data_IF_097724102155
#
_entry.id   IF_097724102155
#
_cell.length_a   1.000
_cell.length_b   1.000
_cell.length_c   1.000
_cell.angle_alpha   90.00
_cell.angle_beta   90.00
_cell.angle_gamma   90.00
#
_symmetry.space_group_name_H-M   'P 1'
#
loop_
_entity.id
_entity.type
_entity.pdbx_description
1 polymer ?
#
# COMPACT_ATOMS: atom_id res chain seq x y z
N UNK A 1 3.48 33.24 -7.26
CA UNK A 1 3.78 32.81 -8.69
C UNK A 1 4.09 31.65 -7.77
N UNK A 2 2.83 30.51 -7.77
CA UNK A 2 3.23 29.02 -7.10
C UNK A 2 3.43 28.71 -7.89
N UNK A 3 4.47 27.30 -7.92
CA UNK A 3 4.73 25.68 -8.57
C UNK A 3 3.39 25.07 -8.28
N UNK A 4 2.56 24.72 -9.61
CA UNK A 4 1.81 23.60 -9.15
C UNK A 4 1.92 22.05 -9.68
N UNK A 5 1.84 20.91 -8.98
CA UNK A 5 2.27 19.78 -8.98
C UNK A 5 0.50 18.70 -8.89
N UNK A 6 0.48 18.45 -10.03
CA UNK A 6 -0.45 17.50 -10.27
C UNK A 6 0.10 15.55 -10.00
N UNK A 7 -0.14 14.96 -9.51
CA UNK A 7 -0.09 13.78 -9.29
C UNK A 7 -1.01 12.91 -10.07
N UNK A 8 -1.13 12.21 -10.80
CA UNK A 8 -1.81 11.36 -11.94
C UNK A 8 -1.84 10.09 -10.97
N UNK A 9 -2.65 9.55 -10.55
CA UNK A 9 -2.58 7.96 -9.63
C UNK A 9 -4.21 8.28 -9.53
N UNK A 10 -5.23 7.37 -10.34
CA UNK A 10 -6.30 7.48 -10.22
C UNK A 10 -7.23 6.47 -8.83
N UNK A 11 -6.20 6.17 -7.97
CA UNK A 11 -6.92 6.18 -6.48
C UNK A 11 -7.21 7.26 -5.79
N UNK A 12 -6.54 8.24 -6.31
CA UNK A 12 -6.37 9.79 -5.76
C UNK A 12 -5.54 10.89 -6.48
N UNK A 13 -6.15 11.28 -7.45
CA UNK A 13 -5.26 12.34 -8.24
C UNK A 13 -4.96 14.05 -6.93
N UNK A 14 -3.95 14.17 -6.48
CA UNK A 14 -3.29 14.88 -5.70
C UNK A 14 -3.20 16.18 -6.56
N UNK A 15 -3.30 17.39 -5.81
CA UNK A 15 -2.84 18.61 -6.75
C UNK A 15 -2.50 19.38 -5.51
N UNK A 16 -0.88 19.82 -5.91
CA UNK A 16 -0.36 20.37 -4.56
C UNK A 16 0.07 22.00 -5.06
N UNK A 17 -0.30 22.84 -4.20
CA UNK A 17 0.36 24.38 -5.06
C UNK A 17 1.82 24.63 -4.11
N UNK A 18 2.84 24.83 -4.33
CA UNK A 18 3.74 24.65 -3.95
C UNK A 18 5.07 23.21 -3.25
N UNK A 19 4.86 22.99 -2.27
CA UNK A 19 5.06 21.62 -1.55
C UNK A 19 3.66 21.18 -0.66
N UNK A 20 2.13 22.11 -0.99
CA UNK A 20 0.88 21.84 -0.23
C UNK A 20 0.17 20.61 -0.83
N UNK A 21 -0.60 19.90 -0.14
CA UNK A 21 -1.64 18.97 -1.34
C UNK A 21 -2.64 20.35 -0.60
N UNK A 22 -3.28 20.37 -1.90
CA UNK A 22 -4.57 21.48 -2.19
C UNK A 22 -5.73 20.64 -1.75
N UNK A 23 -5.86 19.59 -2.70
CA UNK A 23 -7.05 18.11 -2.90
C UNK A 23 -6.31 17.28 -3.51
N UNK A 24 -7.63 16.36 -2.85
CA UNK A 24 -7.11 15.01 -3.46
C UNK A 24 -8.53 14.17 -4.21
N UNK A 25 -8.66 14.11 -5.66
CA UNK A 25 -9.58 13.46 -5.93
C UNK A 25 -10.01 12.41 -6.60
N UNK A 26 -10.60 10.84 -6.35
CA UNK A 26 -10.78 9.78 -6.60
C UNK A 26 -10.90 9.67 -8.16
N UNK A 27 -10.46 8.62 -8.94
CA UNK A 27 -10.65 8.58 -10.26
C UNK A 27 -12.02 8.54 -10.84
N UNK A 28 -13.13 8.55 -10.46
CA UNK A 28 -14.52 8.20 -10.47
C UNK A 28 -15.38 9.68 -11.07
N UNK A 29 -16.59 9.32 -12.34
CA UNK A 29 -17.45 9.98 -12.86
C UNK A 29 -18.72 8.82 -13.26
N UNK A 30 -20.03 9.90 -12.71
CA UNK A 30 -20.82 9.54 -12.62
C UNK A 30 -21.93 10.09 -13.30
N UNK A 31 -22.62 10.08 -14.71
CA UNK A 31 -23.74 10.95 -15.03
C UNK A 31 -25.14 10.63 -14.45
N UNK A 32 -25.44 11.85 -13.40
CA UNK A 32 -26.91 11.95 -12.94
C UNK A 32 -27.68 12.86 -13.83
N UNK A 33 -28.60 11.81 -14.97
CA UNK A 33 -29.65 12.92 -15.53
C UNK A 33 -28.41 13.38 -16.98
N UNK A 34 -28.05 14.87 -17.01
CA UNK A 34 -27.50 15.33 -17.89
C UNK A 34 -26.14 16.27 -17.07
N UNK A 35 -26.36 15.72 -15.89
CA UNK A 35 -24.88 16.77 -15.05
C UNK A 35 -24.28 15.34 -14.83
N UNK A 36 -23.08 15.37 -15.36
CA UNK A 36 -21.72 14.85 -15.12
C UNK A 36 -20.82 15.19 -13.64
N UNK A 37 -20.84 14.40 -12.60
CA UNK A 37 -20.67 14.44 -11.91
C UNK A 37 -19.04 14.00 -12.14
N UNK A 38 -18.01 14.07 -10.94
CA UNK A 38 -16.55 13.54 -11.21
C UNK A 38 -15.95 13.44 -9.87
N UNK A 39 -14.63 12.82 -9.49
CA UNK A 39 -14.23 13.01 -8.17
C UNK A 39 -14.58 12.51 -7.43
N UNK A 40 -14.38 13.26 -6.07
CA UNK A 40 -15.11 12.65 -4.58
C UNK A 40 -16.45 12.82 -5.03
N UNK A 41 -17.29 13.95 -5.67
CA UNK A 41 -19.09 13.55 -5.45
C UNK A 41 -19.37 12.41 -6.57
N UNK A 42 -18.37 12.14 -7.44
CA UNK A 42 -18.79 10.94 -8.31
C UNK A 42 -18.91 9.99 -7.35
N UNK A 43 -17.97 9.69 -6.72
CA UNK A 43 -17.35 8.47 -5.84
C UNK A 43 -18.70 8.23 -4.67
N UNK A 44 -19.36 9.71 -4.29
CA UNK A 44 -20.51 9.59 -3.45
C UNK A 44 -21.30 9.41 -3.90
N UNK A 45 -21.46 8.60 -5.31
CA UNK A 45 -23.04 8.76 -5.78
C UNK A 45 -23.00 7.20 -6.58
N UNK A 46 -21.71 6.43 -6.73
CA UNK A 46 -21.46 5.18 -7.79
C UNK A 46 -22.13 4.40 -7.38
N UNK A 47 -22.62 3.93 -6.19
CA UNK A 47 -23.35 2.58 -5.92
C UNK A 47 -24.95 3.55 -6.14
N UNK A 48 -25.23 4.26 -5.80
CA UNK A 48 -26.66 5.21 -6.01
C UNK A 48 -27.10 4.84 -7.53
N UNK A 49 -26.13 5.14 -8.53
CA UNK A 49 -26.09 5.20 -10.32
C UNK A 49 -25.26 4.34 -10.63
N UNK A 50 -25.15 2.78 -10.66
CA UNK A 50 -24.29 1.96 -11.07
C UNK A 50 -24.34 1.85 -12.86
N UNK A 51 -25.04 2.07 -12.99
CA UNK A 51 -25.20 2.07 -14.22
C UNK A 51 -24.98 3.14 -15.01
N UNK A 52 -24.13 4.46 -14.50
CA UNK A 52 -24.15 5.74 -14.89
C UNK A 52 -22.81 6.01 -14.47
N UNK A 53 -22.01 4.94 -14.12
CA UNK A 53 -20.58 4.81 -13.58
C UNK A 53 -19.45 4.59 -14.34
N UNK A 54 -18.42 5.25 -14.27
CA UNK A 54 -17.73 4.85 -14.86
C UNK A 54 -15.97 5.91 -14.34
N UNK A 55 -15.10 4.09 -13.89
CA UNK A 55 -14.02 4.42 -12.61
C UNK A 55 -12.96 3.92 -13.66
N UNK A 56 -12.84 3.61 -14.93
CA UNK A 56 -11.73 3.20 -15.57
C UNK A 56 -10.84 4.26 -16.61
N UNK A 57 -11.42 5.43 -17.17
CA UNK A 57 -10.83 6.68 -17.93
C UNK A 57 -9.65 6.91 -17.87
N UNK A 58 -9.07 6.92 -16.40
CA UNK A 58 -7.56 6.98 -16.50
C UNK A 58 -6.94 6.15 -16.47
N UNK A 59 -7.45 4.56 -16.09
CA UNK A 59 -6.74 3.28 -16.20
C UNK A 59 -6.60 3.21 -18.02
N UNK A 60 -7.78 3.28 -18.84
CA UNK A 60 -7.93 3.04 -20.06
C UNK A 60 -8.15 4.76 -20.52
N UNK A 61 -6.95 5.58 -20.29
CA UNK A 61 -7.05 6.73 -21.51
C UNK A 61 -7.23 6.75 -22.64
N UNK A 62 -8.00 6.68 -23.20
CA UNK A 62 -8.02 7.02 -24.56
C UNK A 62 -9.21 7.22 -25.24
N UNK A 63 -9.35 7.49 -26.73
CA UNK A 63 -10.75 7.90 -27.07
C UNK A 63 -11.68 6.50 -27.81
N UNK A 64 -11.70 5.46 -27.02
CA UNK A 64 -12.97 4.43 -26.79
C UNK A 64 -14.12 4.79 -26.36
N UNK A 65 -15.28 4.52 -27.30
CA UNK A 65 -16.48 4.78 -26.54
C UNK A 65 -16.90 4.56 -25.26
N UNK A 66 -17.55 5.23 -24.76
CA UNK A 66 -17.75 4.93 -22.91
C UNK A 66 -19.48 4.10 -23.41
N UNK A 67 -19.90 2.76 -23.09
CA UNK A 67 -21.58 2.50 -22.90
C UNK A 67 -22.62 2.79 -22.60
N UNK A 68 -21.91 4.25 -22.19
CA UNK A 68 -23.23 5.29 -21.10
C UNK A 68 -22.87 6.56 -22.28
N UNK A 69 -22.18 6.81 -23.30
CA UNK A 69 -22.22 7.67 -24.10
C UNK A 69 -23.37 8.54 -24.12
N UNK A 70 -23.26 10.31 -23.90
CA UNK A 70 -23.92 11.21 -24.51
C UNK A 70 -23.33 11.85 -25.59
N UNK A 71 -24.12 12.52 -26.48
CA UNK A 71 -23.66 13.75 -27.43
C UNK A 71 -22.38 14.40 -26.37
N UNK A 72 -22.20 14.85 -24.88
CA UNK A 72 -21.14 15.85 -23.99
C UNK A 72 -19.86 14.82 -24.20
N UNK A 73 -20.34 13.27 -23.17
CA UNK A 73 -19.16 12.36 -22.88
C UNK A 73 -19.63 11.02 -23.74
N UNK A 74 -18.02 11.22 -24.73
CA UNK A 74 -18.45 9.70 -25.92
C UNK A 74 -17.49 9.07 -25.73
N UNK A 75 -15.93 9.61 -24.87
CA UNK A 75 -14.98 8.51 -24.34
C UNK A 75 -14.49 8.67 -23.48
N UNK A 76 -13.49 7.90 -23.12
CA UNK A 76 -12.50 7.83 -21.67
C UNK A 76 -12.01 8.82 -21.85
N UNK A 77 -11.30 9.85 -22.52
CA UNK A 77 -10.91 10.87 -22.90
C UNK A 77 -12.04 12.20 -22.29
N UNK A 78 -12.68 12.24 -22.75
CA UNK A 78 -13.62 13.15 -22.00
C UNK A 78 -14.19 13.34 -20.79
N UNK A 79 -14.36 12.24 -20.11
CA UNK A 79 -14.46 11.51 -18.35
C UNK A 79 -13.14 12.22 -17.90
N UNK A 80 -11.55 11.77 -18.16
CA UNK A 80 -10.70 12.84 -17.98
C UNK A 80 -10.33 14.06 -17.92
N UNK A 81 -10.74 14.66 -18.63
CA UNK A 81 -11.10 15.73 -19.36
C UNK A 81 -11.70 16.72 -18.37
N UNK A 82 -12.80 16.20 -18.04
CA UNK A 82 -13.65 16.70 -17.39
C UNK A 82 -13.56 16.99 -15.75
N UNK A 83 -12.84 15.88 -15.29
CA UNK A 83 -12.12 15.69 -13.96
C UNK A 83 -10.95 16.24 -13.71
N UNK A 84 -10.06 16.55 -14.84
CA UNK A 84 -8.84 17.42 -14.75
C UNK A 84 -9.49 18.62 -14.84
N UNK A 85 -10.22 18.52 -15.43
CA UNK A 85 -10.84 20.47 -15.25
C UNK A 85 -11.29 21.05 -14.17
N UNK A 86 -12.23 20.46 -13.85
CA UNK A 86 -12.71 20.50 -11.86
C UNK A 86 -11.50 20.22 -10.73
N UNK A 87 -10.72 19.78 -11.18
CA UNK A 87 -9.10 19.53 -10.26
C UNK A 87 -8.50 21.18 -10.65
N UNK A 88 -8.48 21.53 -11.49
CA UNK A 88 -7.80 23.17 -12.04
C UNK A 88 -8.78 24.12 -11.79
N UNK A 89 -10.16 24.07 -12.08
CA UNK A 89 -10.81 25.63 -11.92
C UNK A 89 -10.24 25.87 -10.42
N UNK A 90 -10.58 25.70 -9.49
CA UNK A 90 -10.06 25.97 -8.36
C UNK A 90 -9.31 27.00 -7.94
N UNK A 91 -8.08 26.44 -8.45
CA UNK A 91 -6.31 26.76 -8.33
C UNK A 91 -5.62 27.55 -9.28
N UNK A 92 -6.39 27.83 -10.85
CA UNK A 92 -6.02 28.27 -11.91
C UNK A 92 -5.40 29.83 -11.90
N UNK A 93 -5.51 30.29 -10.77
CA UNK A 93 -5.36 31.83 -10.78
C UNK A 93 -4.18 31.82 -9.77
N UNK A 94 -3.74 30.71 -9.11
CA UNK A 94 -2.70 30.98 -7.90
C UNK A 94 -1.66 30.67 -8.64
N UNK A 95 -1.63 29.63 -9.88
CA UNK A 95 -0.22 28.58 -10.21
C UNK A 95 -0.03 29.01 -11.74
N UNK A 96 1.34 29.53 -11.88
CA UNK A 96 1.80 29.95 -13.72
C UNK A 96 3.05 28.78 -14.13
N UNK A 97 2.75 27.62 -13.59
CA UNK A 97 3.58 26.50 -13.98
C UNK A 97 3.04 25.58 -13.57
N UNK A 98 2.95 24.38 -13.86
CA UNK A 98 2.74 23.24 -13.58
C UNK A 98 3.14 21.80 -13.79
N UNK A 99 3.67 21.16 -12.95
CA UNK A 99 4.66 19.90 -13.09
C UNK A 99 3.29 18.79 -12.80
N UNK A 100 3.49 17.86 -14.47
CA UNK A 100 2.33 16.51 -14.20
C UNK A 100 3.09 15.29 -13.68
N UNK A 101 3.23 14.76 -12.52
CA UNK A 101 3.42 13.45 -12.07
C UNK A 101 2.67 12.63 -13.03
N UNK A 102 3.18 11.65 -13.80
CA UNK A 102 2.34 10.76 -14.06
C UNK A 102 2.97 9.53 -14.64
N UNK A 103 1.92 8.38 -14.07
CA UNK A 103 1.93 6.75 -13.52
C UNK A 103 2.88 6.22 -14.89
N UNK A 104 4.07 5.44 -14.19
CA UNK A 104 4.85 5.27 -15.48
C UNK A 104 4.57 3.98 -16.76
N UNK A 105 3.20 3.19 -16.45
CA UNK A 105 2.52 2.68 -17.46
C UNK A 105 1.59 3.58 -18.61
N UNK A 106 1.98 4.99 -18.30
CA UNK A 106 1.40 5.66 -19.89
C UNK A 106 2.29 5.95 -20.55
N UNK A 107 2.05 5.35 -22.23
CA UNK A 107 2.87 5.57 -23.06
C UNK A 107 2.44 6.73 -24.04
N UNK A 108 2.99 6.88 -24.95
CA UNK A 108 2.94 8.41 -25.85
C UNK A 108 1.47 8.62 -26.13
N UNK A 109 0.48 7.45 -26.45
CA UNK A 109 -0.57 8.27 -26.83
C UNK A 109 -1.25 8.63 -25.18
N UNK A 110 -0.96 7.63 -24.43
CA UNK A 110 -1.61 8.33 -22.85
C UNK A 110 -1.18 9.89 -22.63
N UNK A 111 -0.01 10.15 -22.82
CA UNK A 111 1.01 11.48 -22.43
C UNK A 111 0.45 12.44 -23.45
N UNK A 112 0.36 11.67 -24.83
CA UNK A 112 -0.48 13.43 -25.70
C UNK A 112 -1.69 13.36 -25.52
N UNK A 113 -2.83 12.78 -25.22
CA UNK A 113 -3.84 13.11 -24.59
C UNK A 113 -4.05 13.77 -23.44
N UNK A 114 -3.60 13.58 -22.53
CA UNK A 114 -2.95 14.27 -21.15
C UNK A 114 -2.35 15.94 -21.18
N UNK A 115 -1.55 15.96 -22.36
CA UNK A 115 -1.16 17.19 -22.51
C UNK A 115 -2.18 17.81 -23.57
N UNK A 116 -2.93 17.05 -24.15
CA UNK A 116 -3.96 17.90 -25.24
C UNK A 116 -4.86 18.23 -24.19
N UNK A 117 -5.29 17.82 -23.23
CA UNK A 117 -6.55 17.97 -22.21
C UNK A 117 -5.90 18.53 -21.30
N UNK A 118 -4.58 19.03 -20.58
CA UNK A 118 -4.06 20.15 -20.23
C UNK A 118 -3.88 21.85 -20.74
N UNK A 119 -3.74 21.55 -22.17
CA UNK A 119 -3.66 22.38 -22.89
C UNK A 119 -5.01 23.25 -23.16
N UNK A 120 -6.16 22.49 -23.21
CA UNK A 120 -7.39 22.62 -23.41
C UNK A 120 -7.95 23.17 -22.47
N UNK A 121 -7.61 22.83 -21.15
CA UNK A 121 -8.11 23.70 -19.81
C UNK A 121 -7.22 24.85 -19.45
N UNK A 122 -6.09 25.17 -20.25
CA UNK A 122 -5.45 26.18 -20.18
C UNK A 122 -4.19 26.02 -18.98
N UNK A 123 -3.72 24.24 -18.25
CA UNK A 123 -2.86 24.30 -17.47
C UNK A 123 -1.68 24.52 -18.05
N UNK A 124 -0.73 25.52 -17.50
CA UNK A 124 0.53 26.09 -17.61
C UNK A 124 1.59 24.81 -17.72
N UNK A 125 1.32 23.73 -18.00
CA UNK A 125 2.35 22.24 -17.91
C UNK A 125 3.54 23.17 -18.60
N UNK A 126 4.74 23.16 -17.67
CA UNK A 126 6.32 23.23 -18.00
C UNK A 126 6.91 21.53 -17.85
N UNK A 127 6.62 20.31 -17.05
CA UNK A 127 7.10 19.54 -17.24
C UNK A 127 6.14 18.13 -16.78
N UNK A 128 6.85 16.87 -17.40
CA UNK A 128 6.24 15.99 -17.17
C UNK A 128 7.66 15.07 -16.31
N UNK A 129 6.91 14.04 -15.23
CA UNK A 129 7.83 13.37 -14.45
C UNK A 129 7.28 12.15 -14.26
N UNK A 130 8.06 10.92 -13.98
CA UNK A 130 7.60 9.42 -14.00
C UNK A 130 7.04 9.65 -12.26
N UNK A 131 5.93 9.48 -11.84
CA UNK A 131 5.74 9.37 -9.95
C UNK A 131 6.44 8.75 -9.50
N UNK A 132 6.65 7.24 -9.65
CA UNK A 132 7.64 5.95 -9.36
C UNK A 132 9.53 6.59 -9.25
N UNK A 133 9.68 7.57 -10.33
CA UNK A 133 11.15 7.97 -10.08
C UNK A 133 11.10 9.26 -9.22
N UNK A 134 10.05 10.18 -8.92
CA UNK A 134 9.77 11.04 -8.03
C UNK A 134 9.28 10.61 -6.59
N UNK A 135 8.97 9.28 -6.54
CA UNK A 135 8.60 8.54 -4.95
C UNK A 135 10.00 8.35 -4.46
N UNK A 136 11.13 8.33 -5.07
CA UNK A 136 12.19 7.70 -4.80
C UNK A 136 13.59 8.72 -4.93
N UNK A 137 13.38 9.45 -5.09
CA UNK A 137 14.93 10.38 -5.13
C UNK A 137 15.42 11.15 -4.20
N UNK A 138 14.27 11.34 -3.45
CA UNK A 138 15.22 11.85 -2.17
C UNK A 138 14.65 10.84 -0.94
N UNK A 139 14.93 9.45 -1.04
CA UNK A 139 15.16 8.44 -0.61
C UNK A 139 16.16 7.69 -0.29
N UNK A 140 16.54 7.34 0.73
CA UNK A 140 18.09 6.61 0.70
C UNK A 140 17.54 5.15 0.10
N UNK A 141 17.93 4.94 -0.53
CA UNK A 141 17.57 3.48 -1.49
C UNK A 141 19.28 2.94 -2.19
N UNK A 142 19.19 2.01 -2.25
CA UNK A 142 19.95 1.15 -2.70
C UNK A 142 20.63 1.33 -4.61
N UNK A 143 21.19 0.49 -4.70
CA UNK A 143 21.67 0.75 -6.20
C UNK A 143 20.40 0.09 -6.81
N UNK A 144 19.81 -1.12 -6.91
CA UNK A 144 18.73 -1.64 -6.91
C UNK A 144 17.23 -1.36 -6.39
N UNK A 145 16.36 -0.82 -6.87
CA UNK A 145 15.21 -0.06 -6.01
C UNK A 145 14.09 -0.77 -6.97
N UNK A 146 13.01 -0.81 -6.28
CA UNK A 146 11.76 -1.69 -6.69
C UNK A 146 10.75 0.05 -6.01
N UNK A 147 10.00 0.26 -6.73
CA UNK A 147 8.65 1.29 -6.34
C UNK A 147 7.49 0.35 -6.71
N UNK A 148 6.70 -0.36 -5.79
CA UNK A 148 5.54 -0.98 -5.40
C UNK A 148 4.41 0.18 -5.65
N UNK A 149 3.68 0.50 -6.45
CA UNK A 149 2.16 1.11 -6.14
C UNK A 149 1.05 0.44 -6.74
N UNK A 150 0.22 0.78 -6.02
CA UNK A 150 -1.35 0.45 -6.65
C UNK A 150 -2.41 1.74 -7.12
N UNK A 151 -3.24 1.69 -8.24
CA UNK A 151 -4.09 2.00 -9.20
C UNK A 151 -5.36 1.89 -8.77
N UNK A 152 -6.91 2.53 -9.21
CA UNK A 152 -7.64 1.57 -9.05
C UNK A 152 -8.18 0.21 -9.46
N UNK A 153 -7.49 0.10 -10.51
CA UNK A 153 -7.52 -0.81 -11.26
C UNK A 153 -6.37 -1.75 -11.33
N UNK A 154 -5.36 -1.50 -11.36
CA UNK A 154 -4.11 -2.62 -11.07
C UNK A 154 -2.97 -2.18 -10.49
N UNK A 155 -2.37 -2.60 -10.10
CA UNK A 155 -0.83 -3.16 -9.22
C UNK A 155 0.59 -2.89 -10.21
N UNK A 156 1.49 -2.36 -9.75
CA UNK A 156 2.48 -1.76 -10.36
C UNK A 156 4.07 -1.77 -10.21
N UNK A 157 4.91 -2.24 -10.69
CA UNK A 157 6.06 -2.49 -9.72
C UNK A 157 7.22 -1.67 -10.73
N UNK A 158 7.30 -0.58 -10.70
CA UNK A 158 8.64 0.45 -11.30
C UNK A 158 9.83 -0.25 -10.80
N UNK A 159 11.21 -0.91 -11.79
CA UNK A 159 12.68 -0.94 -11.55
C UNK A 159 13.25 0.57 -11.54
N UNK A 160 13.99 0.79 -10.91
CA UNK A 160 14.59 2.19 -10.55
C UNK A 160 16.31 1.55 -10.16
N UNK A 161 16.93 2.19 -11.40
CA UNK A 161 18.58 1.79 -10.43
C UNK A 161 18.86 3.12 -10.22
N UNK A 162 19.76 3.34 -8.91
CA UNK A 162 20.10 3.97 -8.63
C UNK A 162 21.93 4.33 -8.29
N UNK A 163 22.04 5.20 -9.04
CA UNK A 163 23.97 5.17 -9.50
C UNK A 163 24.14 6.97 -8.92
N UNK A 164 24.68 7.76 -9.90
CA UNK A 164 24.70 9.47 -9.92
C UNK A 164 23.25 9.50 -10.70
N UNK A 165 22.71 8.88 -11.06
CA UNK A 165 21.80 9.59 -11.73
C UNK A 165 20.94 8.00 -11.23
N UNK A 166 19.94 8.50 -10.86
CA UNK A 166 18.62 7.71 -10.79
C UNK A 166 17.65 7.66 -12.39
N UNK A 167 17.50 6.08 -12.44
CA UNK A 167 16.43 5.92 -13.85
C UNK A 167 15.55 5.00 -13.18
N UNK A 168 14.51 5.44 -14.75
CA UNK A 168 13.59 4.06 -14.63
C UNK A 168 13.92 3.21 -15.37
N UNK A 169 13.98 1.90 -15.31
CA UNK A 169 14.86 1.38 -15.97
C UNK A 169 13.21 0.41 -16.66
N UNK A 170 12.09 0.20 -15.56
CA UNK A 170 10.52 -0.56 -16.50
C UNK A 170 9.93 -0.48 -15.63
N UNK A 171 8.66 -0.93 -16.35
CA UNK A 171 7.23 -0.31 -15.67
C UNK A 171 6.39 -1.90 -15.69
N UNK A 172 6.35 -2.70 -14.53
CA UNK A 172 5.39 -3.99 -15.34
C UNK A 172 3.97 -3.58 -14.09
N UNK A 173 3.18 -4.12 -15.08
CA UNK A 173 1.71 -4.57 -14.23
C UNK A 173 2.20 -5.93 -13.64
N UNK A 174 1.40 -5.89 -12.20
CA UNK A 174 1.97 -7.44 -11.54
C UNK A 174 0.67 -7.92 -11.21
N UNK A 175 -0.31 -7.60 -11.28
CA UNK A 175 -1.79 -7.77 -11.40
C UNK A 175 -2.80 -6.75 -11.75
N UNK A 176 -3.61 -6.99 -12.24
CA UNK A 176 -4.79 -5.94 -12.96
C UNK A 176 -5.88 -6.39 -11.89
N UNK A 177 -5.47 -6.28 -10.40
CA UNK A 177 -6.08 -5.97 -9.66
C UNK A 177 -5.75 -4.99 -8.63
N UNK A 178 -6.68 -3.96 -8.71
CA UNK A 178 -6.34 -2.29 -7.92
C UNK A 178 -7.18 -2.26 -7.04
N UNK A 179 -7.42 -1.10 -6.08
CA UNK A 179 -7.82 -1.18 -4.89
C UNK A 179 -9.44 -1.40 -4.90
N UNK A 180 -9.79 -1.07 -5.72
CA UNK A 180 -11.20 -0.75 -6.28
C UNK A 180 -11.91 -2.20 -6.44
N UNK A 181 -11.04 -3.20 -6.63
CA UNK A 181 -11.87 -4.55 -6.55
C UNK A 181 -11.47 -5.38 -5.01
N UNK A 182 -10.14 -4.49 -4.65
CA UNK A 182 -10.27 -5.21 -3.19
C UNK A 182 -11.26 -4.49 -2.13
N UNK A 183 -11.73 -2.88 -2.56
CA UNK A 183 -12.67 -2.11 -1.72
C UNK A 183 -13.77 -3.70 -2.07
N UNK A 184 -14.34 -3.70 -3.41
CA UNK A 184 -15.24 -4.46 -3.63
C UNK A 184 -15.39 -5.97 -2.29
N UNK A 185 -14.16 -6.84 -2.61
CA UNK A 185 -13.89 -7.70 -2.04
C UNK A 185 -14.30 -7.43 -0.25
N UNK A 186 -13.52 -6.60 0.24
CA UNK A 186 -13.96 -6.19 1.79
C UNK A 186 -15.59 -5.60 1.62
N UNK A 187 -16.13 -5.06 0.85
CA UNK A 187 -17.40 -4.71 1.23
C UNK A 187 -18.35 -6.12 1.20
N UNK A 188 -18.15 -6.95 0.65
CA UNK A 188 -18.71 -8.50 0.45
C UNK A 188 -18.29 -9.27 2.37
N UNK A 189 -17.42 -8.90 2.35
CA UNK A 189 -16.24 -9.68 4.21
C UNK A 189 -17.48 -9.26 5.36
N UNK A 190 -17.88 -7.48 5.10
CA UNK A 190 -18.67 -6.74 5.75
C UNK A 190 -20.14 -7.30 5.51
N UNK A 191 -20.34 -7.16 4.60
CA UNK A 191 -21.88 -7.56 4.36
C UNK A 191 -22.24 -9.60 4.90
N UNK A 192 -21.17 -9.83 4.82
CA UNK A 192 -20.90 -11.23 5.16
C UNK A 192 -21.39 -11.37 6.67
N UNK A 193 -20.63 -10.51 7.49
CA UNK A 193 -20.46 -10.31 8.86
C UNK A 193 -21.44 -9.66 9.23
N UNK A 194 -22.02 -8.73 8.77
CA UNK A 194 -23.57 -8.47 9.30
C UNK A 194 -25.08 -9.15 9.19
N UNK A 195 -24.55 -9.68 8.18
CA UNK A 195 -26.01 -10.90 7.25
C UNK A 195 -25.82 -11.80 8.82
N UNK A 196 -25.25 -12.40 8.99
CA UNK A 196 -24.69 -13.56 10.26
C UNK A 196 -24.44 -12.60 11.91
N UNK A 197 -24.72 -11.61 11.85
CA UNK A 197 -24.57 -11.25 13.30
C UNK A 197 -25.77 -10.36 13.51
N UNK A 198 -26.52 -10.16 12.52
CA UNK A 198 -27.65 -8.92 12.82
C UNK A 198 -28.72 -9.31 11.76
N UNK A 199 -28.83 -10.19 11.22
CA UNK A 199 -29.57 -10.32 9.78
C UNK A 199 -29.84 -9.38 8.71
N UNK A 200 -28.92 -7.65 9.03
CA UNK A 200 -29.07 -6.38 8.14
C UNK A 200 -28.31 -6.91 6.73
N UNK A 201 -28.80 -6.79 5.44
CA UNK A 201 -27.48 -6.39 4.71
C UNK A 201 -27.61 -5.42 3.91
N UNK A 202 -26.61 -4.95 4.31
CA UNK A 202 -25.82 -3.54 3.56
C UNK A 202 -25.71 -3.15 2.33
N UNK A 203 -25.89 -4.70 1.54
CA UNK A 203 -25.75 -4.28 -0.15
C UNK A 203 -27.01 -4.80 -0.58
N UNK A 204 -27.94 -4.93 0.28
CA UNK A 204 -29.51 -4.97 -0.36
C UNK A 204 -30.18 -3.46 -0.97
N UNK A 205 -30.10 -2.40 -0.12
CA UNK A 205 -30.47 -1.04 -0.90
C UNK A 205 -29.23 -0.23 -1.35
N UNK A 206 -29.61 0.95 -2.48
CA UNK A 206 -28.51 1.39 -2.93
C UNK A 206 -27.83 1.94 -1.54
N UNK A 207 -28.84 2.92 -0.99
CA UNK A 207 -28.10 4.06 -0.06
C UNK A 207 -27.49 3.47 1.35
N UNK A 208 -27.60 2.31 1.33
CA UNK A 208 -27.10 1.04 2.50
C UNK A 208 -25.82 1.38 1.74
N UNK A 209 -25.71 0.48 0.38
CA UNK A 209 -24.55 -0.05 -0.31
C UNK A 209 -23.60 0.82 -0.19
N UNK A 210 -24.08 2.48 -0.55
CA UNK A 210 -23.31 3.75 -1.04
C UNK A 210 -22.46 3.70 0.40
N UNK A 211 -23.49 4.15 1.46
CA UNK A 211 -22.62 4.27 2.93
C UNK A 211 -21.66 3.33 3.36
N UNK A 212 -22.11 2.07 3.05
CA UNK A 212 -20.54 1.25 3.50
C UNK A 212 -19.79 1.82 2.58
N UNK A 213 -19.77 1.66 1.15
CA UNK A 213 -18.17 2.09 0.22
C UNK A 213 -18.03 3.27 0.53
N UNK A 214 -18.66 4.54 1.02
CA UNK A 214 -18.45 5.82 1.69
C UNK A 214 -17.22 5.68 2.55
N UNK A 215 -17.59 4.67 3.71
CA UNK A 215 -16.84 4.38 5.01
C UNK A 215 -15.40 3.58 4.91
N UNK A 216 -15.67 2.84 3.76
CA UNK A 216 -14.86 1.73 3.62
C UNK A 216 -12.79 1.95 3.46
N UNK A 217 -12.93 2.53 2.51
CA UNK A 217 -11.63 3.33 2.59
C UNK A 217 -10.89 3.76 3.37
N UNK A 218 -11.68 4.53 4.24
CA UNK A 218 -11.14 5.75 5.40
C UNK A 218 -11.29 4.31 6.79
N UNK A 219 -11.91 3.47 6.69
CA UNK A 219 -11.43 2.82 7.88
C UNK A 219 -10.60 1.45 7.21
N UNK A 220 -10.22 1.23 6.49
CA UNK A 220 -9.12 -0.30 5.59
C UNK A 220 -7.63 0.98 6.52
N UNK A 221 -7.56 2.28 5.68
CA UNK A 221 -6.23 3.23 5.97
C UNK A 221 -6.20 3.31 7.72
N UNK A 222 -7.15 3.16 8.57
CA UNK A 222 -7.09 3.00 10.04
C UNK A 222 -6.87 2.12 10.55
N UNK A 223 -6.77 0.80 9.85
CA UNK A 223 -6.32 -0.80 10.57
C UNK A 223 -5.15 -0.40 11.25
N UNK A 224 -4.24 -0.13 10.59
CA UNK A 224 -2.77 -0.59 11.34
C UNK A 224 -2.77 -0.10 12.56
N UNK A 225 -3.68 0.84 12.93
CA UNK A 225 -3.73 2.19 14.51
C UNK A 225 -4.46 1.86 15.03
N UNK A 226 -5.74 1.15 14.69
CA UNK A 226 -6.62 0.56 15.61
C UNK A 226 -5.82 -0.71 16.72
N UNK A 227 -7.17 -1.04 17.91
CA UNK A 227 -6.31 -1.81 18.48
C UNK A 227 -7.64 -2.94 18.41
N UNK A 228 -8.64 -2.83 17.41
CA UNK A 228 -9.94 -3.69 16.85
C UNK A 228 -9.85 -3.06 15.38
N UNK A 229 -10.94 -4.20 15.27
CA UNK A 229 -11.23 -4.46 13.66
C UNK A 229 -12.27 -4.00 13.64
N UNK A 230 -13.72 -3.09 13.93
CA UNK A 230 -15.17 -2.90 14.22
C UNK A 230 -15.49 -1.93 13.08
N UNK A 231 -16.28 -2.63 12.16
CA UNK A 231 -16.67 -1.57 10.91
C UNK A 231 -17.93 -0.64 11.78
N UNK A 232 -18.40 0.01 11.86
CA UNK A 232 -19.76 0.85 12.09
C UNK A 232 -20.28 1.43 10.70
N UNK A 233 -21.16 1.57 10.81
CA UNK A 233 -22.30 1.89 9.54
C UNK A 233 -23.35 2.66 10.13
N UNK A 234 -23.13 3.85 9.72
CA UNK A 234 -24.19 5.09 9.74
C UNK A 234 -25.20 5.11 9.10
N UNK A 235 -26.62 4.96 9.23
CA UNK A 235 -27.54 5.02 8.39
C UNK A 235 -28.59 6.03 9.01
N UNK A 236 -28.21 7.22 9.72
CA UNK A 236 -28.60 8.01 10.17
C UNK A 236 -29.66 7.88 11.31
N UNK A 237 -30.35 7.40 10.82
CA UNK A 237 -31.26 7.19 12.43
C UNK A 237 -30.81 5.69 13.30
N UNK A 238 -29.97 4.62 12.29
CA UNK A 238 -29.60 3.46 12.81
C UNK A 238 -28.33 2.95 12.59
N UNK A 239 -27.49 3.00 13.60
CA UNK A 239 -25.86 2.66 13.57
C UNK A 239 -25.89 1.16 13.66
N UNK A 240 -25.56 0.32 12.87
CA UNK A 240 -24.77 -1.14 12.83
C UNK A 240 -24.14 -1.03 12.83
N UNK A 241 -22.73 -2.07 13.66
CA UNK A 241 -21.22 -2.45 14.22
C UNK A 241 -21.53 -3.90 14.20
N UNK A 242 -20.28 -4.24 13.45
CA UNK A 242 -19.28 -5.58 13.39
C UNK A 242 -18.28 -5.97 13.56
N UNK A 243 -17.88 -6.79 14.26
CA UNK A 243 -16.42 -6.98 14.12
C UNK A 243 -15.66 -8.19 13.54
N UNK A 244 -14.66 -7.48 12.40
CA UNK A 244 -13.83 -8.63 11.21
C UNK A 244 -12.75 -8.84 12.10
N UNK A 245 -12.45 -10.02 11.94
CA UNK A 245 -10.96 -10.59 12.15
C UNK A 245 -9.77 -9.96 11.06
N UNK A 246 -9.13 -9.89 11.28
CA UNK A 246 -8.09 -9.77 10.03
C UNK A 246 -7.66 -11.12 9.23
N UNK A 247 -8.09 -12.19 9.48
CA UNK A 247 -7.82 -13.35 8.66
C UNK A 247 -8.81 -13.33 7.66
N UNK A 248 -10.44 -12.62 8.51
CA UNK A 248 -11.03 -12.59 7.18
C UNK A 248 -11.31 -11.45 6.03
N UNK A 249 -10.20 -10.35 6.32
CA UNK A 249 -10.24 -9.43 5.74
C UNK A 249 -8.61 -9.64 4.95
N UNK A 250 -8.28 -10.88 5.47
CA UNK A 250 -6.82 -10.87 4.81
C UNK A 250 -7.37 -11.88 3.22
N UNK A 251 -8.45 -12.84 3.83
CA UNK A 251 -9.19 -13.61 2.47
C UNK A 251 -9.40 -12.83 1.46
N UNK A 252 -9.77 -11.64 1.11
CA UNK A 252 -9.80 -10.39 -0.13
C UNK A 252 -8.52 -10.59 -0.32
N UNK A 253 -7.58 -10.38 0.16
CA UNK A 253 -6.17 -10.42 -0.73
C UNK A 253 -5.63 -11.79 -1.21
N UNK A 254 -5.97 -13.21 -0.71
CA UNK A 254 -5.53 -14.17 -0.82
C UNK A 254 -4.49 -14.66 -2.33
N UNK A 255 -5.09 -14.00 -3.33
CA UNK A 255 -4.82 -14.26 -4.82
C UNK A 255 -3.77 -13.17 -5.02
N UNK A 256 -3.90 -11.92 -4.60
CA UNK A 256 -3.07 -10.54 -4.63
C UNK A 256 -1.81 -10.96 -3.94
N UNK A 257 -1.39 -11.44 -2.90
CA UNK A 257 -0.32 -11.18 -2.42
C UNK A 257 0.44 -12.00 -2.13
N UNK A 258 0.58 -13.21 -2.64
CA UNK A 258 1.49 -14.06 -3.42
C UNK A 258 1.58 -13.57 -4.83
N UNK A 259 1.20 -13.27 -5.88
CA UNK A 259 1.44 -13.02 -7.15
C UNK A 259 2.35 -11.80 -6.86
N UNK A 260 2.36 -10.61 -6.08
CA UNK A 260 3.09 -9.51 -6.00
C UNK A 260 4.65 -9.94 -5.17
N UNK A 261 4.70 -11.16 -4.16
CA UNK A 261 5.87 -11.75 -3.41
C UNK A 261 6.49 -12.29 -4.24
N UNK A 262 5.97 -13.34 -5.59
CA UNK A 262 6.88 -14.00 -6.52
C UNK A 262 7.21 -12.82 -7.68
N UNK A 263 6.08 -12.26 -8.11
CA UNK A 263 6.61 -10.96 -8.94
C UNK A 263 8.10 -9.94 -8.60
N UNK A 264 7.85 -9.82 -7.41
CA UNK A 264 9.13 -9.06 -6.58
C UNK A 264 10.27 -9.78 -6.42
N UNK A 265 10.17 -11.31 -6.17
CA UNK A 265 11.35 -12.33 -5.83
C UNK A 265 12.20 -12.84 -7.40
N UNK A 266 11.13 -12.04 -8.10
CA UNK A 266 11.90 -12.81 -9.92
C UNK A 266 12.55 -11.14 -9.96
N UNK A 267 12.47 -9.80 -9.45
CA UNK A 267 12.91 -8.85 -9.78
C UNK A 267 14.19 -8.80 -8.82
N UNK A 268 14.56 -9.48 -7.93
CA UNK A 268 15.59 -9.37 -7.12
C UNK A 268 16.67 -10.26 -7.65
N UNK A 269 17.50 -9.85 -7.71
CA UNK A 269 18.99 -11.06 -8.14
C UNK A 269 19.59 -11.75 -6.75
N UNK A 270 20.05 -12.98 -7.03
CA UNK A 270 20.50 -13.41 -6.27
C UNK A 270 22.05 -12.61 -5.52
N UNK A 271 21.75 -12.49 -4.41
CA UNK A 271 22.93 -12.09 -3.55
C UNK A 271 23.24 -10.03 -3.85
N UNK A 272 22.01 -9.31 -4.27
CA UNK A 272 21.73 -8.40 -4.75
C UNK A 272 20.60 -7.60 -3.73
N UNK A 273 21.10 -6.69 -2.45
CA UNK A 273 20.24 -6.38 -1.56
C UNK A 273 19.68 -5.09 -2.43
N UNK A 274 18.20 -5.18 -2.35
CA UNK A 274 17.33 -4.33 -3.15
C UNK A 274 16.49 -3.29 -2.15
N UNK A 275 16.23 -2.28 -2.82
CA UNK A 275 15.44 -1.31 -1.26
C UNK A 275 14.04 -1.56 -2.63
N UNK A 276 12.80 -2.50 -1.43
CA UNK A 276 11.36 -2.03 -2.34
C UNK A 276 10.62 -0.99 -1.29
N UNK A 277 10.24 0.17 -2.29
CA UNK A 277 9.40 1.05 -1.75
C UNK A 277 7.97 0.95 -1.91
N UNK A 278 7.49 0.99 -1.07
CA UNK A 278 6.05 0.55 -0.76
C UNK A 278 5.33 2.03 -0.74
N UNK A 279 4.46 2.45 -1.68
CA UNK A 279 3.31 3.70 -1.86
C UNK A 279 2.64 3.66 -0.77
N UNK A 280 1.93 4.86 -0.18
CA UNK A 280 1.55 4.94 1.08
C UNK A 280 -0.18 4.64 1.00
N UNK A 281 -0.44 4.43 -0.26
CA UNK A 281 -1.86 3.79 -1.02
C UNK A 281 -1.82 3.09 -0.44
N UNK A 282 -1.34 1.59 0.00
CA UNK A 282 -1.77 0.47 1.19
C UNK A 282 -1.63 0.24 2.11
N UNK A 283 -1.77 1.74 2.86
CA UNK A 283 -2.04 2.25 3.99
C UNK A 283 -3.25 1.40 4.65
N UNK A 284 -2.84 0.65 5.71
CA UNK A 284 -3.75 0.04 6.35
C UNK A 284 -4.20 -1.50 5.62
N UNK A 285 -3.17 -1.78 4.56
CA UNK A 285 -3.55 -3.22 4.06
C UNK A 285 -3.47 -4.32 4.85
N UNK A 286 -4.51 -5.19 5.17
CA UNK A 286 -4.06 -5.90 6.21
C UNK A 286 -3.31 -7.48 5.55
N UNK A 287 -1.55 -7.63 6.71
CA UNK A 287 -1.01 -8.29 6.22
C UNK A 287 -0.18 -8.35 5.00
N UNK A 288 -0.06 -7.12 4.29
CA UNK A 288 0.26 -6.77 2.98
C UNK A 288 2.19 -6.59 3.88
N UNK A 289 2.22 -5.83 4.45
CA UNK A 289 4.18 -5.63 5.01
C UNK A 289 4.41 -7.02 5.49
N UNK A 290 4.08 -7.77 5.98
CA UNK A 290 4.14 -9.28 6.39
C UNK A 290 4.26 -10.37 5.65
N UNK A 291 3.79 -10.11 4.19
CA UNK A 291 3.50 -10.93 3.23
C UNK A 291 5.30 -10.59 2.21
N UNK A 292 5.40 -9.06 2.33
CA UNK A 292 6.44 -8.93 1.49
C UNK A 292 7.34 -8.62 1.93
N UNK A 293 7.88 -8.60 4.14
CA UNK A 293 8.91 -9.04 4.08
C UNK A 293 9.36 -10.85 4.53
N UNK A 294 8.38 -11.37 3.99
CA UNK A 294 8.82 -13.00 3.51
C UNK A 294 9.71 -13.06 1.72
N UNK A 295 9.70 -12.00 1.34
CA UNK A 295 11.12 -11.84 -0.12
C UNK A 295 12.38 -11.42 1.09
N UNK A 296 13.63 -12.33 0.65
CA UNK A 296 14.79 -12.13 0.87
C UNK A 296 15.56 -11.26 0.26
N UNK A 297 16.34 -10.71 0.38
CA UNK A 297 17.16 -9.29 0.16
C UNK A 297 16.61 -8.48 -0.42
N UNK A 298 15.29 -7.83 0.40
CA UNK A 298 14.88 -6.57 0.09
C UNK A 298 15.21 -5.64 1.78
N UNK A 299 14.81 -4.31 1.53
CA UNK A 299 14.94 -3.35 2.71
C UNK A 299 13.53 -3.09 1.93
N UNK A 300 12.04 -2.69 2.92
CA UNK A 300 11.18 -2.72 2.74
C UNK A 300 11.17 -1.13 3.53
N UNK A 301 10.19 -0.32 2.43
CA UNK A 301 10.64 1.65 2.85
C UNK A 301 9.03 2.10 2.79
N UNK A 302 8.60 2.43 3.88
CA UNK A 302 6.98 3.58 3.14
C UNK A 302 7.51 4.44 2.83
N UNK A 303 6.60 4.83 1.59
CA UNK A 303 6.40 6.15 1.13
C UNK A 303 5.39 6.87 1.70
N UNK A 304 5.71 8.05 2.02
CA UNK A 304 5.03 9.59 3.07
C UNK A 304 3.93 9.80 1.65
N UNK A 305 2.81 9.68 2.46
CA UNK A 305 1.81 10.84 1.58
C UNK A 305 2.95 12.09 1.12
N UNK A 306 2.11 12.18 -0.27
CA UNK A 306 2.85 13.73 -1.00
C UNK A 306 4.37 13.34 -0.79
N UNK A 307 5.10 12.36 -0.41
CA UNK A 307 6.68 12.07 -0.77
C UNK A 307 7.24 12.61 -2.72
N UNK A 308 6.51 12.11 -3.80
CA UNK A 308 6.74 12.38 -5.02
C UNK A 308 6.32 14.01 -4.92
N UNK A 309 5.34 14.50 -4.11
CA UNK A 309 5.13 15.98 -5.01
C UNK A 309 6.06 16.37 -4.62
N UNK A 310 6.47 16.55 -2.74
CA UNK A 310 7.84 16.93 -2.54
C UNK A 310 8.78 16.84 -2.76
N UNK A 311 9.13 15.79 -3.75
CA UNK A 311 10.41 15.32 -4.48
C UNK A 311 10.45 16.43 -5.63
N UNK A 312 9.19 16.43 -6.31
CA UNK A 312 8.52 17.26 -8.03
C UNK A 312 9.27 18.45 -7.17
N UNK A 313 8.44 19.43 -6.22
CA UNK A 313 8.52 20.49 -6.18
C UNK A 313 10.19 21.10 -5.28
N UNK A 314 11.08 19.96 -4.77
CA UNK A 314 12.77 20.24 -4.49
C UNK A 314 13.58 20.22 -5.85
N UNK A 315 12.72 19.37 -6.76
CA UNK A 315 13.99 19.22 -8.28
C UNK A 315 13.18 19.80 -9.20
N UNK A 316 12.25 20.67 -8.93
CA UNK A 316 11.83 21.61 -10.18
C UNK A 316 12.16 21.97 -11.16
N UNK A 317 13.76 22.58 -10.65
CA UNK A 317 15.06 22.82 -11.80
C UNK A 317 15.23 22.16 -12.82
N UNK A 318 15.64 20.92 -12.36
CA UNK A 318 15.73 20.02 -12.95
C UNK A 318 14.54 19.33 -13.93
N UNK A 319 13.42 19.52 -13.89
CA UNK A 319 12.01 19.14 -14.36
C UNK A 319 11.79 19.98 -15.35
N UNK A 320 12.20 21.02 -15.34
CA UNK A 320 11.27 22.16 -16.04
C UNK A 320 12.37 22.87 -16.87
N UNK A 321 12.30 22.93 -18.53
CA UNK A 321 13.11 22.97 -19.13
C UNK A 321 13.33 25.10 -19.05
N UNK A 322 14.43 24.98 -19.34
CA UNK A 322 14.56 26.63 -19.40
C UNK A 322 14.58 26.98 -20.52
N UNK A 323 14.05 26.49 -21.93
CA UNK A 323 13.87 26.77 -23.10
C UNK A 323 12.36 26.81 -23.83
N UNK A 324 11.36 26.14 -22.62
CA UNK A 324 9.98 26.22 -22.61
C UNK A 324 9.45 24.64 -23.06
N UNK A 325 10.59 23.77 -23.59
CA UNK A 325 10.17 22.29 -24.06
C UNK A 325 9.67 21.92 -22.84
N UNK A 326 8.35 21.03 -22.92
CA UNK A 326 7.68 20.07 -21.90
C UNK A 326 8.45 18.37 -22.39
N UNK A 327 9.60 18.10 -20.87
CA UNK A 327 10.05 17.35 -21.17
C UNK A 327 9.34 15.99 -20.32
N UNK A 328 9.40 15.01 -20.48
CA UNK A 328 9.01 13.83 -19.89
C UNK A 328 10.30 12.93 -19.22
N UNK A 329 10.51 13.68 -17.88
CA UNK A 329 11.64 13.19 -16.86
C UNK A 329 11.42 11.48 -16.60
N UNK A 330 12.43 10.76 -16.86
CA UNK A 330 12.49 9.40 -16.75
C UNK A 330 13.68 8.82 -16.20
N UNK A 331 14.73 9.77 -16.22
CA UNK A 331 16.08 9.89 -15.10
C UNK A 331 16.41 11.33 -14.50
N UNK A 332 16.62 11.20 -12.99
CA UNK A 332 17.25 12.47 -12.65
C UNK A 332 18.50 12.35 -11.93
N UNK A 333 19.57 13.54 -11.70
CA UNK A 333 20.55 13.25 -11.13
C UNK A 333 20.14 13.47 -9.72
N UNK A 334 20.62 12.56 -8.75
CA UNK A 334 20.21 12.73 -7.14
C UNK A 334 21.82 12.75 -6.37
N UNK A 335 21.73 13.84 -5.28
CA UNK A 335 22.28 13.86 -4.14
C UNK A 335 22.93 13.02 -3.82
N UNK A 336 22.56 12.05 -3.30
CA UNK A 336 22.68 10.70 -2.43
C UNK A 336 23.60 9.62 -3.42
N UNK A 337 24.60 9.39 -2.60
CA UNK A 337 25.08 8.41 -2.69
C UNK A 337 24.27 7.18 -2.66
N UNK A 338 24.16 6.13 -3.74
CA UNK A 338 23.45 4.92 -3.03
C UNK A 338 23.87 4.26 -1.86
N UNK A 339 23.27 3.76 -0.77
CA UNK A 339 23.41 3.14 -0.02
C UNK A 339 24.24 1.90 -0.33
N UNK A 340 25.52 1.26 -0.25
CA UNK A 340 26.43 0.21 0.25
C UNK A 340 25.00 -0.89 0.68
N UNK A 341 24.90 -1.54 -0.25
CA UNK A 341 24.11 -2.77 0.64
C UNK A 341 24.90 -3.04 1.88
N UNK A 342 24.24 -2.99 3.37
CA UNK A 342 24.58 -2.93 4.24
C UNK A 342 23.86 -4.40 4.53
N UNK A 343 24.99 -5.78 4.42
CA UNK A 343 24.31 -6.92 4.38
C UNK A 343 23.90 -6.96 5.72
N UNK A 344 22.07 -7.23 5.56
CA UNK A 344 21.94 -7.43 6.84
C UNK A 344 22.80 -8.69 7.46
N UNK A 345 23.31 -8.18 8.16
CA UNK A 345 23.57 -9.18 9.14
C UNK A 345 22.43 -10.43 9.41
N UNK A 346 22.50 -11.59 8.77
CA UNK A 346 21.67 -12.83 8.67
C UNK A 346 21.19 -12.55 10.25
N UNK A 347 19.90 -12.15 10.54
CA UNK A 347 19.12 -12.07 11.46
C UNK A 347 18.58 -13.50 11.38
N UNK A 348 19.36 -14.18 11.65
CA UNK A 348 18.94 -15.80 12.27
C UNK A 348 17.96 -15.58 13.01
N UNK A 349 16.76 -15.68 12.44
CA UNK A 349 15.38 -15.22 13.80
C UNK A 349 15.37 -16.82 14.44
N UNK A 350 15.18 -16.92 15.39
CA UNK A 350 14.72 -18.56 16.32
C UNK A 350 13.84 -18.71 15.61
N UNK A 351 13.61 -19.95 15.10
CA UNK A 351 13.16 -20.78 13.89
C UNK A 351 12.47 -22.29 15.36
N UNK A 352 13.51 -22.61 16.16
CA UNK A 352 13.51 -23.72 16.55
C UNK A 352 13.72 -23.64 18.26
N UNK A 353 13.08 -24.65 18.58
CA UNK A 353 14.16 -25.13 20.32
C UNK A 353 14.54 -25.93 20.50
N UNK A 354 16.04 -26.47 20.98
CA UNK A 354 16.53 -27.39 20.97
C UNK A 354 16.76 -27.75 22.11
N UNK A 355 16.83 -29.20 22.46
CA UNK A 355 16.91 -29.82 23.66
C UNK A 355 17.46 -31.26 23.29
N UNK A 356 18.72 -31.50 23.98
CA UNK A 356 19.59 -32.69 23.81
C UNK A 356 19.91 -32.84 21.85
N UNK A 357 19.05 -33.94 21.75
CA UNK A 357 19.48 -33.82 19.83
C UNK A 357 18.24 -33.47 19.02
N UNK A 358 17.17 -32.97 20.00
CA UNK A 358 15.92 -32.78 19.32
C UNK A 358 15.51 -31.35 19.33
N UNK A 359 14.77 -30.64 17.63
CA UNK A 359 14.79 -29.51 17.97
C UNK A 359 13.30 -29.70 17.20
N UNK A 360 12.59 -28.63 17.99
CA UNK A 360 11.13 -28.56 17.58
C UNK A 360 10.55 -27.18 17.45
N UNK A 361 10.29 -26.75 16.11
CA UNK A 361 9.44 -25.84 15.65
C UNK A 361 8.72 -24.90 16.54
N UNK A 362 9.06 -23.55 16.41
CA UNK A 362 8.50 -23.10 17.60
C UNK A 362 6.79 -22.18 16.98
N UNK A 363 6.95 -21.46 15.86
CA UNK A 363 5.97 -20.93 14.72
C UNK A 363 5.74 -19.75 15.38
N UNK A 364 4.49 -19.42 15.00
CA UNK A 364 4.30 -18.15 15.24
C UNK A 364 3.34 -17.73 17.17
N UNK A 365 3.49 -19.37 17.59
CA UNK A 365 3.64 -19.18 18.92
C UNK A 365 3.41 -20.48 19.66
N UNK A 366 4.36 -20.71 20.76
CA UNK A 366 4.42 -21.94 21.49
C UNK A 366 4.74 -22.19 22.63
N UNK A 367 3.36 -22.91 23.25
CA UNK A 367 2.80 -22.98 24.69
C UNK A 367 3.74 -24.00 25.43
N UNK A 368 4.90 -23.69 25.91
CA UNK A 368 5.51 -24.81 26.56
C UNK A 368 5.45 -25.58 27.86
N UNK A 369 5.20 -26.62 27.54
CA UNK A 369 5.14 -28.00 29.24
C UNK A 369 5.98 -27.55 30.53
N UNK A 370 5.73 -27.69 31.35
CA UNK A 370 7.06 -27.38 32.51
C UNK A 370 7.16 -28.77 32.37
N UNK A 371 6.34 -30.24 31.86
CA UNK A 371 6.96 -31.31 31.69
C UNK A 371 7.69 -31.86 31.03
N UNK A 372 9.04 -31.77 30.87
CA UNK A 372 9.64 -32.93 29.79
C UNK A 372 10.72 -33.70 29.55
N UNK A 373 9.90 -34.19 30.55
CA UNK A 373 10.42 -35.97 30.71
C UNK A 373 9.81 -36.89 29.48
N UNK A 374 9.13 -35.99 28.25
CA UNK A 374 9.11 -37.05 26.77
C UNK A 374 9.70 -35.71 25.74
N UNK A 375 10.68 -34.90 26.14
CA UNK A 375 11.01 -33.85 25.46
C UNK A 375 9.97 -32.60 25.13
N UNK A 376 10.81 -31.60 24.47
CA UNK A 376 10.09 -30.50 24.03
C UNK A 376 8.56 -30.58 23.39
N UNK A 377 7.07 -30.51 24.73
CA UNK A 377 6.00 -30.79 24.67
C UNK A 377 5.45 -28.91 24.34
N UNK A 378 4.08 -29.04 23.88
CA UNK A 378 2.85 -27.74 24.24
C UNK A 378 2.06 -28.69 25.20
N UNK A 379 1.67 -27.34 26.22
CA UNK A 379 0.73 -27.85 27.18
C UNK A 379 -0.05 -26.77 27.04
N UNK A 380 -1.40 -26.65 26.35
CA UNK A 380 -2.42 -25.59 26.26
C UNK A 380 -3.04 -25.63 27.72
N UNK A 381 -2.95 -26.03 28.69
CA UNK A 381 -3.86 -26.38 30.19
C UNK A 381 -2.70 -25.54 30.65
N UNK A 382 -1.84 -25.56 31.24
CA UNK A 382 -0.66 -24.80 32.69
C UNK A 382 0.55 -24.81 31.60
N UNK A 383 0.82 -23.84 30.73
CA UNK A 383 2.17 -24.01 30.09
C UNK A 383 3.03 -22.88 30.99
N UNK A 384 4.19 -23.46 31.24
CA UNK A 384 5.57 -22.96 31.79
C UNK A 384 5.99 -21.55 31.21
N UNK A 385 5.66 -21.39 29.78
CA UNK A 385 6.22 -19.93 29.35
C UNK A 385 5.05 -20.18 27.85
N UNK A 386 4.98 -18.69 27.61
CA UNK A 386 4.48 -18.89 25.95
C UNK A 386 5.94 -17.89 25.33
N UNK A 387 6.25 -18.47 23.77
CA UNK A 387 6.96 -18.09 23.34
C UNK A 387 6.07 -17.81 22.01
N UNK A 388 6.33 -16.52 21.54
CA UNK A 388 5.44 -15.89 20.36
C UNK A 388 6.41 -14.74 19.47
N UNK A 389 5.66 -14.62 18.18
CA UNK A 389 6.55 -13.61 17.37
C UNK A 389 5.74 -12.50 17.31
N UNK A 390 6.29 -10.99 17.48
CA UNK A 390 6.42 -9.65 17.50
C UNK A 390 6.88 -9.31 16.43
N UNK A 391 6.62 -8.94 15.38
CA UNK A 391 6.97 -8.35 14.16
C UNK A 391 8.19 -9.34 13.62
N UNK A 392 9.41 -8.92 13.57
CA UNK A 392 10.33 -9.98 13.42
C UNK A 392 11.36 -10.70 13.97
N UNK A 393 10.69 -10.37 15.68
CA UNK A 393 11.68 -10.88 16.93
C UNK A 393 10.93 -12.12 17.95
N UNK A 394 11.19 -12.92 17.92
CA UNK A 394 10.37 -13.48 19.12
C UNK A 394 10.70 -13.63 20.74
N UNK A 395 9.38 -13.17 21.41
CA UNK A 395 9.25 -12.83 22.92
C UNK A 395 8.95 -14.45 23.66
N UNK A 396 9.46 -14.08 25.00
CA UNK A 396 8.68 -15.14 25.88
C UNK A 396 7.95 -14.31 26.92
N UNK A 397 6.40 -14.33 27.66
CA UNK A 397 5.92 -14.50 28.61
C UNK A 397 6.25 -15.91 29.74
N UNK A 398 6.83 -15.16 30.49
CA UNK A 398 6.64 -16.71 31.84
C UNK A 398 5.65 -16.41 32.26
N UNK A 399 4.68 -17.49 32.90
CA UNK A 399 3.70 -18.14 33.51
C UNK A 399 3.78 -18.28 34.98
N UNK A 400 4.97 -19.06 35.35
CA UNK A 400 5.21 -19.34 36.82
C UNK A 400 6.59 -17.77 37.36
N UNK A 401 6.28 -17.77 38.39
CA UNK A 401 6.88 -16.66 39.04
C UNK A 401 8.22 -17.71 39.91
N UNK A 402 9.41 -17.18 39.59
CA UNK A 402 10.74 -17.14 40.19
C UNK A 402 11.85 -18.14 39.81
N UNK A 403 10.64 -19.30 38.91
CA UNK A 403 11.74 -20.70 38.58
C UNK A 403 12.52 -20.53 36.70
N UNK A 404 11.55 -20.00 36.31
CA UNK A 404 11.82 -19.37 34.53
C UNK A 404 12.87 -18.07 33.99
N UNK A 405 14.13 -18.60 33.53
CA UNK A 405 15.13 -17.98 33.42
C UNK A 405 15.51 -17.81 31.74
N UNK A 406 15.89 -16.53 31.63
CA UNK A 406 16.76 -16.64 29.99
C UNK A 406 18.12 -15.96 29.92
N UNK A 407 18.96 -16.46 30.08
CA UNK A 407 20.38 -16.59 30.26
C UNK A 407 20.64 -16.08 31.03
N UNK A 408 20.32 -16.78 32.35
CA UNK A 408 20.13 -16.60 34.07
C UNK A 408 19.52 -15.77 34.68
N UNK A 409 19.16 -14.92 33.67
CA UNK A 409 18.31 -13.78 34.16
C UNK A 409 16.96 -13.85 34.54
N UNK A 410 15.99 -13.91 35.32
CA UNK A 410 14.94 -14.14 35.30
C UNK A 410 13.85 -13.31 34.32
N UNK A 411 13.35 -14.20 33.57
CA UNK A 411 12.59 -13.58 32.40
C UNK A 411 11.44 -13.10 32.64
N UNK A 412 11.06 -11.53 32.71
CA UNK A 412 10.04 -11.04 32.47
C UNK A 412 8.68 -11.17 31.57
N UNK A 413 7.89 -10.45 31.64
CA UNK A 413 7.03 -10.62 30.49
C UNK A 413 7.32 -9.61 29.34
N UNK A 414 7.03 -10.47 27.86
CA UNK A 414 7.82 -10.17 26.96
C UNK A 414 9.41 -9.78 26.76
N UNK A 415 9.97 -10.73 26.95
CA UNK A 415 11.36 -10.80 27.33
C UNK A 415 12.07 -11.30 25.63
N UNK A 416 12.68 -10.48 24.72
CA UNK A 416 13.07 -10.68 23.73
C UNK A 416 14.56 -11.86 24.02
N UNK A 417 14.24 -12.32 22.43
CA UNK A 417 15.03 -13.81 22.82
C UNK A 417 15.37 -13.84 20.68
N UNK A 418 16.82 -14.08 21.18
CA UNK A 418 17.74 -14.29 19.61
C UNK A 418 18.29 -15.80 20.02
N UNK A 419 18.91 -16.55 18.81
CA UNK A 419 19.23 -17.25 18.43
C UNK A 419 20.80 -17.57 19.52
N UNK A 420 20.59 -18.61 20.03
CA UNK A 420 21.46 -18.70 20.87
C UNK A 420 21.40 -18.60 22.19
N UNK A 421 20.47 -18.22 22.73
CA UNK A 421 19.65 -18.14 23.92
C UNK A 421 19.25 -18.74 24.40
N UNK A 422 19.61 -19.38 26.26
CA UNK A 422 19.34 -20.43 26.67
C UNK A 422 18.02 -20.50 27.57
N UNK A 423 17.01 -21.52 27.63
CA UNK A 423 16.29 -20.94 28.40
C UNK A 423 16.08 -22.14 29.36
N UNK A 424 16.06 -21.60 30.62
CA UNK A 424 16.35 -22.51 31.97
C UNK A 424 14.94 -22.54 32.79
N UNK A 425 14.85 -23.53 33.53
CA UNK A 425 13.86 -23.88 34.43
C UNK A 425 14.01 -25.71 34.93
N UNK A 426 14.10 -25.26 36.55
CA UNK A 426 14.49 -26.47 37.39
C UNK A 426 15.81 -26.91 36.71
N UNK A 427 16.07 -27.78 36.33
CA UNK A 427 17.62 -28.63 35.99
C UNK A 427 17.43 -28.70 34.40
N UNK A 428 16.56 -28.07 33.38
CA UNK A 428 16.59 -28.47 31.96
C UNK A 428 17.01 -27.17 31.29
N UNK A 429 17.64 -27.71 30.46
CA UNK A 429 18.01 -26.37 29.45
C UNK A 429 17.75 -26.43 28.42
N UNK A 430 17.31 -25.49 27.38
CA UNK A 430 16.58 -25.24 25.94
C UNK A 430 17.57 -24.34 25.31
N UNK A 431 18.09 -24.59 24.16
CA UNK A 431 19.17 -23.71 23.40
C UNK A 431 18.41 -23.20 22.60
N UNK A 432 17.54 -22.19 22.05
CA UNK A 432 17.19 -21.36 21.07
C UNK A 432 18.10 -21.32 19.57
N UNK A 433 17.49 -21.61 18.55
CA UNK A 433 18.66 -21.79 17.31
C UNK A 433 17.67 -21.46 16.02
N UNK A 434 18.38 -21.11 15.07
CA UNK A 434 17.79 -20.97 13.58
C UNK A 434 18.09 -22.21 12.70
N UNK A 435 17.16 -23.04 12.60
CA UNK A 435 17.26 -23.72 11.29
C UNK A 435 16.69 -23.17 9.92
N UNK A 436 17.73 -23.07 8.80
CA UNK A 436 16.97 -22.14 7.77
C UNK A 436 16.68 -23.39 6.80
#
# INVERSE_FOLDING_TARGET
>A
MALGIIDINDTGIQVAIDNEIVSTSPGFAVMDGDHLLVGSEALQNARLLPRWTNNRFWNQLNTDPIATSTDEVRHHADLAFAHLESLWQPVENEIDRVILLVPGYFEQPQLGLLLGMATECGIPVSGVADSSLMAACDLPINQNCLHLDIHLHRTTLTRLASSHVLNRKEVATVTETGVFTLWDRWANIIADQFIQTSRFDPMHHATSEQALFNQLPGWIERLGTSRGNTFELDLGDVNHSVSISSDQLMSACAQVYPQLVQFIRTQVAAGEFSTLLLSHRFSGFPGLKDSLGLVADIELVEVEVGQSLSSAYAHADKIISADGAVNHITNLHVSHQPQKPTPVQDKSHVTHMLMDSHAVAIGKSFQLSGDLSGGIQRDTGNPICTLYVRGDALYVDAHTEGDFKVNEEIADRGTALNPGDELKFGEHTITLISVT
#
